data_IF_665124028116
#
_entry.id   IF_665124028116
#
_cell.length_a   1.000
_cell.length_b   1.000
_cell.length_c   1.000
_cell.angle_alpha   90.00
_cell.angle_beta   90.00
_cell.angle_gamma   90.00
#
_symmetry.space_group_name_H-M   'P 1'
#
loop_
_entity.id
_entity.type
_entity.pdbx_description
1 polymer ?
#
# COMPACT_ATOMS: atom_id res chain seq x y z
N UNK A 1 9.05 -4.55 63.28
CA UNK A 1 9.72 -5.41 62.70
C UNK A 1 9.51 -6.15 61.65
N UNK A 2 9.93 -6.27 60.71
CA UNK A 2 10.17 -7.47 59.30
C UNK A 2 9.98 -6.67 57.99
N UNK A 3 11.28 -5.81 57.96
CA UNK A 3 11.09 -5.60 55.96
C UNK A 3 12.07 -6.92 56.07
N UNK A 4 11.73 -6.93 54.94
CA UNK A 4 13.12 -7.78 53.96
C UNK A 4 11.84 -8.56 52.82
N UNK A 5 12.72 -8.20 51.34
CA UNK A 5 12.63 -9.14 50.57
C UNK A 5 10.98 -9.29 49.11
N UNK A 6 11.52 -8.32 49.03
CA UNK A 6 10.85 -8.10 47.24
C UNK A 6 11.73 -7.54 46.41
N UNK A 7 13.15 -7.94 46.21
CA UNK A 7 13.88 -6.68 44.94
C UNK A 7 14.96 -8.36 44.17
N UNK A 8 14.38 -9.49 44.40
CA UNK A 8 14.72 -10.78 43.82
C UNK A 8 13.86 -11.36 42.49
N UNK A 9 12.62 -10.51 42.10
CA UNK A 9 12.01 -11.16 41.39
C UNK A 9 11.86 -10.64 40.41
N UNK A 10 12.46 -9.71 39.86
CA UNK A 10 12.24 -8.70 38.47
C UNK A 10 13.68 -8.85 37.87
N UNK A 11 14.70 -9.22 37.85
CA UNK A 11 16.11 -9.90 37.20
C UNK A 11 16.21 -11.39 36.34
N UNK A 12 15.39 -11.90 36.20
CA UNK A 12 14.76 -13.03 35.88
C UNK A 12 13.77 -12.84 34.26
N UNK A 13 13.00 -12.03 34.12
CA UNK A 13 12.06 -11.68 33.14
C UNK A 13 12.71 -11.63 32.38
N UNK A 14 14.23 -10.63 32.26
CA UNK A 14 14.43 -9.66 30.88
C UNK A 14 15.38 -10.26 30.19
N UNK A 15 15.39 -12.13 30.36
CA UNK A 15 16.57 -13.11 29.93
C UNK A 15 15.86 -13.97 28.46
N UNK A 16 14.71 -13.97 28.55
CA UNK A 16 14.07 -14.82 27.14
C UNK A 16 13.08 -14.35 26.63
N UNK A 17 14.12 -13.13 25.76
CA UNK A 17 13.27 -12.84 24.40
C UNK A 17 14.52 -13.21 23.53
N UNK A 18 14.68 -14.22 23.39
CA UNK A 18 15.08 -14.86 22.39
C UNK A 18 14.86 -14.22 20.99
N UNK A 19 15.26 -13.25 20.15
CA UNK A 19 15.56 -12.80 18.80
C UNK A 19 14.91 -14.14 18.10
N UNK A 20 13.79 -14.35 17.78
CA UNK A 20 13.44 -15.16 16.13
C UNK A 20 13.94 -14.19 15.35
N UNK A 21 15.24 -14.62 14.77
CA UNK A 21 15.48 -14.30 13.77
C UNK A 21 14.62 -15.01 12.80
N UNK A 22 14.43 -13.67 12.12
CA UNK A 22 13.54 -13.73 10.61
C UNK A 22 14.02 -14.56 9.79
N UNK A 23 13.30 -14.83 8.87
CA UNK A 23 14.40 -15.92 8.08
C UNK A 23 15.23 -15.42 7.27
N UNK A 24 16.33 -15.78 7.12
CA UNK A 24 17.58 -14.77 5.98
C UNK A 24 16.73 -14.42 4.80
N UNK A 25 16.85 -13.20 4.92
CA UNK A 25 16.01 -12.61 3.49
C UNK A 25 17.53 -12.94 2.56
N UNK A 26 17.39 -14.15 1.93
CA UNK A 26 18.75 -13.92 0.90
C UNK A 26 18.80 -13.04 -0.47
N UNK A 27 20.07 -12.57 -0.76
CA UNK A 27 20.24 -11.82 -1.55
C UNK A 27 19.22 -11.77 -3.20
N UNK A 28 18.60 -10.48 -3.46
CA UNK A 28 17.74 -11.03 -4.88
C UNK A 28 18.63 -11.22 -6.03
N UNK A 29 19.82 -11.06 -5.59
CA UNK A 29 20.61 -11.52 -7.00
C UNK A 29 20.80 -12.95 -7.07
N UNK A 30 21.16 -13.75 -5.83
CA UNK A 30 21.30 -15.23 -5.77
C UNK A 30 19.42 -15.87 -6.37
N UNK A 31 18.65 -14.95 -5.32
CA UNK A 31 17.67 -15.61 -5.77
C UNK A 31 17.44 -15.95 -7.58
N UNK A 32 17.82 -14.71 -8.02
CA UNK A 32 17.42 -14.34 -9.88
C UNK A 32 18.72 -15.23 -10.47
N UNK A 33 19.87 -15.45 -9.68
CA UNK A 33 20.53 -16.41 -10.27
C UNK A 33 20.07 -18.15 -10.38
N UNK A 34 19.90 -18.42 -9.13
CA UNK A 34 19.33 -19.96 -9.14
C UNK A 34 17.79 -20.07 -10.27
N UNK A 35 16.97 -19.13 -10.13
CA UNK A 35 15.73 -18.79 -11.05
C UNK A 35 16.16 -19.27 -12.52
N UNK A 36 17.28 -18.23 -12.83
CA UNK A 36 17.68 -18.04 -14.15
C UNK A 36 18.10 -19.54 -14.55
N UNK A 37 18.77 -20.01 -13.48
CA UNK A 37 19.27 -21.51 -13.32
C UNK A 37 18.14 -22.90 -14.04
N UNK A 38 17.23 -22.75 -13.14
CA UNK A 38 16.41 -23.74 -12.59
C UNK A 38 15.43 -23.42 -13.96
N UNK A 39 15.27 -22.03 -14.82
CA UNK A 39 14.69 -21.53 -15.64
C UNK A 39 15.32 -22.52 -16.88
N UNK A 40 16.45 -22.54 -17.09
CA UNK A 40 16.97 -22.66 -18.25
C UNK A 40 16.89 -24.35 -18.41
N UNK A 41 17.64 -24.79 -17.46
CA UNK A 41 17.52 -26.45 -17.08
C UNK A 41 16.12 -27.12 -17.50
N UNK A 42 14.93 -26.68 -17.17
CA UNK A 42 13.55 -26.99 -18.06
C UNK A 42 13.27 -26.51 -19.03
N UNK A 43 13.85 -25.14 -19.52
CA UNK A 43 13.64 -25.32 -20.89
C UNK A 43 14.33 -26.19 -21.74
N UNK A 44 15.87 -26.41 -21.28
CA UNK A 44 16.57 -27.03 -22.11
C UNK A 44 16.19 -28.92 -21.84
N UNK A 45 15.37 -28.99 -20.98
CA UNK A 45 14.99 -30.69 -20.97
C UNK A 45 13.83 -30.67 -21.93
N UNK A 46 12.83 -29.77 -21.94
CA UNK A 46 11.60 -29.52 -22.84
C UNK A 46 12.54 -29.45 -23.94
N UNK A 47 13.53 -29.01 -24.70
CA UNK A 47 13.79 -29.20 -26.20
C UNK A 47 14.30 -30.31 -26.20
N UNK A 48 15.34 -31.47 -25.28
CA UNK A 48 15.60 -32.33 -25.59
C UNK A 48 14.61 -33.77 -25.73
N UNK A 49 12.91 -33.38 -25.51
CA UNK A 49 12.15 -34.29 -24.81
C UNK A 49 11.31 -34.09 -26.29
N UNK A 50 11.14 -32.53 -26.77
CA UNK A 50 10.82 -32.12 -28.15
C UNK A 50 11.28 -32.85 -29.54
N UNK A 51 12.85 -32.54 -29.55
CA UNK A 51 13.27 -33.30 -30.48
C UNK A 51 13.30 -35.11 -30.50
N UNK A 52 13.05 -35.73 -29.24
CA UNK A 52 12.90 -37.19 -29.28
C UNK A 52 11.23 -37.74 -29.63
N UNK A 53 10.29 -36.38 -29.92
CA UNK A 53 9.43 -37.10 -30.03
C UNK A 53 8.79 -36.90 -31.66
N UNK A 54 10.04 -36.34 -32.50
CA UNK A 54 9.68 -36.55 -33.89
C UNK A 54 9.10 -35.45 -34.93
N UNK A 55 9.03 -34.90 -34.57
CA UNK A 55 8.09 -33.63 -35.15
C UNK A 55 8.94 -32.60 -35.83
N UNK A 56 9.10 -33.14 -36.98
CA UNK A 56 9.88 -31.87 -38.22
C UNK A 56 8.84 -30.92 -38.26
N UNK A 57 9.35 -29.58 -37.63
CA UNK A 57 8.18 -28.47 -38.45
C UNK A 57 9.51 -27.97 -39.24
N UNK A 58 9.05 -27.43 -40.31
CA UNK A 58 9.84 -27.02 -41.09
C UNK A 58 10.53 -25.05 -40.79
N UNK A 59 11.47 -25.01 -41.06
CA UNK A 59 12.30 -23.98 -40.58
C UNK A 59 11.20 -22.58 -40.15
N UNK A 60 11.08 -22.40 -38.90
CA UNK A 60 10.63 -21.47 -38.07
C UNK A 60 11.46 -21.01 -36.78
N UNK A 61 11.99 -20.31 -36.75
CA UNK A 61 12.65 -19.73 -35.71
C UNK A 61 11.56 -20.51 -34.16
N UNK A 62 12.14 -21.30 -33.78
CA UNK A 62 10.68 -22.06 -32.28
C UNK A 62 11.24 -20.44 -31.10
N UNK A 63 11.19 -19.05 -31.31
CA UNK A 63 11.08 -18.29 -30.28
C UNK A 63 9.93 -19.15 -29.35
N UNK A 64 10.98 -19.44 -28.33
CA UNK A 64 9.78 -19.94 -27.30
C UNK A 64 9.32 -18.46 -26.04
N UNK A 65 7.87 -18.80 -26.69
CA UNK A 65 7.39 -17.33 -26.73
C UNK A 65 7.86 -17.35 -25.12
N UNK A 66 8.24 -17.21 -24.06
CA UNK A 66 8.65 -16.88 -22.62
C UNK A 66 7.69 -15.52 -22.56
N UNK A 67 7.32 -14.91 -23.46
CA UNK A 67 6.03 -13.85 -23.63
C UNK A 67 5.13 -14.20 -22.53
N UNK A 68 4.84 -15.67 -22.29
CA UNK A 68 3.85 -15.80 -21.22
C UNK A 68 3.98 -16.33 -19.70
N UNK A 69 4.95 -15.99 -19.56
CA UNK A 69 5.16 -16.66 -18.15
C UNK A 69 4.14 -15.73 -16.98
N UNK A 70 3.38 -16.14 -16.12
CA UNK A 70 2.41 -15.02 -15.56
C UNK A 70 3.25 -14.90 -14.05
N UNK A 71 3.28 -14.27 -13.23
CA UNK A 71 3.93 -13.90 -12.05
C UNK A 71 3.15 -13.48 -11.03
N UNK A 72 2.69 -14.28 -10.17
CA UNK A 72 1.61 -12.97 -8.79
C UNK A 72 2.37 -12.57 -7.92
N UNK A 73 2.00 -11.73 -7.03
CA UNK A 73 2.97 -10.97 -6.74
C UNK A 73 1.77 -10.46 -5.47
N UNK A 74 2.28 -10.85 -4.15
CA UNK A 74 1.30 -10.49 -3.20
C UNK A 74 2.23 -9.47 -2.06
N UNK A 75 1.69 -8.22 -2.34
CA UNK A 75 2.99 -6.78 -1.88
C UNK A 75 3.07 -6.85 0.29
N UNK A 76 3.41 -6.96 0.82
CA UNK A 76 4.24 -6.92 2.10
C UNK A 76 4.91 -5.47 2.16
N UNK A 77 4.62 -4.64 3.33
CA UNK A 77 4.93 -3.72 3.43
C UNK A 77 6.98 -3.78 3.73
N UNK A 78 7.42 -4.48 4.12
CA UNK A 78 8.89 -4.94 3.99
C UNK A 78 9.43 -6.01 2.64
N UNK A 79 8.34 -7.15 2.98
CA UNK A 79 8.75 -8.11 1.82
C UNK A 79 7.42 -8.60 1.23
N UNK A 80 7.74 -8.89 0.02
CA UNK A 80 6.60 -9.42 -0.82
C UNK A 80 6.68 -10.94 -1.59
N UNK A 81 6.14 -11.77 -1.56
CA UNK A 81 5.78 -12.94 -2.16
C UNK A 81 5.51 -13.61 -3.60
N UNK A 82 6.55 -13.97 -4.12
CA UNK A 82 5.50 -14.04 -6.06
C UNK A 82 6.26 -15.88 -6.30
N UNK A 83 5.23 -15.86 -6.81
CA UNK A 83 5.03 -17.02 -7.97
C UNK A 83 5.16 -16.81 -9.37
N UNK A 84 5.70 -17.50 -9.96
CA UNK A 84 5.98 -17.43 -11.52
C UNK A 84 5.00 -18.95 -11.93
N UNK A 85 4.43 -18.98 -12.73
CA UNK A 85 3.84 -19.93 -13.96
C UNK A 85 4.07 -20.26 -15.30
N UNK A 86 4.46 -21.59 -15.35
CA UNK A 86 4.88 -21.61 -16.78
C UNK A 86 4.21 -21.58 -17.60
N UNK A 87 4.18 -22.19 -19.03
CA UNK A 87 3.13 -22.13 -20.46
C UNK A 87 2.11 -23.11 -19.63
N UNK A 88 1.86 -23.98 -19.16
CA UNK A 88 1.14 -24.96 -19.07
C UNK A 88 0.49 -24.92 -17.56
N UNK A 89 0.96 -23.81 -16.93
CA UNK A 89 0.17 -23.38 -15.40
C UNK A 89 0.90 -24.17 -13.92
N UNK A 90 1.91 -24.46 -14.53
CA UNK A 90 2.66 -25.04 -13.75
C UNK A 90 3.57 -24.02 -12.56
N UNK A 91 4.09 -24.38 -11.60
CA UNK A 91 4.88 -23.83 -10.58
C UNK A 91 6.14 -23.69 -11.13
N UNK A 92 6.59 -22.73 -11.44
CA UNK A 92 8.24 -22.46 -12.08
C UNK A 92 9.05 -22.52 -10.74
N UNK A 93 8.76 -21.36 -10.19
CA UNK A 93 9.37 -20.50 -8.80
C UNK A 93 8.48 -19.87 -8.22
N UNK A 94 8.84 -20.17 -6.53
CA UNK A 94 8.16 -19.45 -5.44
C UNK A 94 9.11 -18.72 -4.50
N UNK A 95 8.98 -17.61 -4.06
CA UNK A 95 9.79 -17.22 -3.05
C UNK A 95 9.03 -15.73 -2.58
N UNK A 96 9.90 -14.94 -2.02
CA UNK A 96 10.08 -13.84 -1.32
C UNK A 96 11.39 -12.73 -1.67
N UNK A 97 10.80 -11.31 -1.99
CA UNK A 97 11.99 -10.58 -2.37
C UNK A 97 11.64 -9.57 -1.17
N UNK A 98 12.39 -8.51 -0.81
CA UNK A 98 12.49 -7.13 -0.33
C UNK A 98 11.06 -6.02 -1.29
N UNK A 99 10.52 -5.71 -0.39
CA UNK A 99 9.15 -4.57 -1.39
C UNK A 99 9.93 -2.96 -1.72
N UNK A 100 11.57 -3.15 -2.53
CA UNK A 100 12.28 -1.97 -2.46
C UNK A 100 12.17 -1.70 -3.71
N UNK A 101 12.35 -0.43 -4.63
CA UNK A 101 12.20 0.23 -6.21
C UNK A 101 13.33 -0.96 -6.69
N UNK A 102 14.66 -1.02 -5.81
CA UNK A 102 15.59 -1.60 -6.34
C UNK A 102 15.98 -3.32 -6.35
N UNK A 103 15.56 -3.77 -5.62
CA UNK A 103 15.31 -5.50 -5.23
C UNK A 103 13.95 -5.77 -6.16
N UNK A 104 12.87 -5.02 -6.65
CA UNK A 104 11.70 -5.34 -7.49
C UNK A 104 12.49 -5.00 -9.09
N UNK A 105 13.30 -3.88 -9.52
CA UNK A 105 14.00 -3.61 -10.71
C UNK A 105 15.33 -4.57 -11.02
N UNK A 106 15.65 -5.07 -10.19
CA UNK A 106 16.42 -6.40 -10.56
C UNK A 106 16.01 -7.50 -10.77
N UNK A 107 15.14 -8.02 -9.84
CA UNK A 107 14.09 -8.96 -9.91
C UNK A 107 13.49 -9.28 -11.40
N UNK A 108 12.67 -8.01 -11.57
CA UNK A 108 11.73 -8.29 -13.05
C UNK A 108 12.92 -7.68 -14.02
N UNK A 109 14.18 -7.25 -13.74
CA UNK A 109 14.87 -7.59 -15.27
C UNK A 109 15.85 -8.49 -15.50
N UNK A 110 15.61 -9.32 -14.70
CA UNK A 110 16.03 -10.82 -14.84
C UNK A 110 15.09 -11.23 -15.40
N UNK A 111 14.29 -10.87 -15.59
CA UNK A 111 13.01 -12.00 -16.48
C UNK A 111 12.42 -11.16 -17.58
N UNK A 112 12.60 -12.27 -18.72
CA UNK A 112 11.67 -12.04 -19.97
C UNK A 112 10.38 -11.14 -19.78
N UNK A 113 9.74 -10.81 -20.82
CA UNK A 113 8.49 -9.90 -20.28
C UNK A 113 7.47 -11.00 -20.17
N UNK A 114 6.36 -10.67 -19.14
CA UNK A 114 5.85 -11.69 -18.47
C UNK A 114 4.45 -10.75 -18.00
N UNK A 115 3.78 -11.01 -17.97
CA UNK A 115 2.26 -10.55 -17.03
C UNK A 115 2.47 -10.96 -15.87
N UNK A 116 2.85 -9.91 -14.99
CA UNK A 116 2.40 -9.61 -13.46
C UNK A 116 1.28 -9.01 -13.09
N UNK A 117 0.63 -10.12 -12.18
CA UNK A 117 -0.51 -9.41 -11.40
C UNK A 117 0.13 -9.27 -10.02
N UNK A 118 -0.25 -8.19 -9.72
CA UNK A 118 -0.37 -7.60 -7.78
C UNK A 118 -1.45 -7.14 -7.39
N UNK A 119 -1.92 -7.50 -6.36
CA UNK A 119 -2.99 -6.92 -5.42
C UNK A 119 -3.20 -5.50 -5.72
N UNK A 120 -4.08 -4.71 -5.70
CA UNK A 120 -4.52 -2.82 -5.49
C UNK A 120 -4.12 -2.94 -3.69
N UNK A 121 -2.88 -1.99 -3.59
CA UNK A 121 -2.73 -1.68 -1.99
C UNK A 121 -1.56 -0.50 -2.02
N UNK A 122 -1.07 0.16 -0.76
CA UNK A 122 -0.21 0.73 -0.48
C UNK A 122 0.86 0.66 -1.81
N UNK A 123 1.27 0.42 -1.52
CA UNK A 123 2.86 -0.10 -2.65
C UNK A 123 2.24 -0.19 -4.43
N UNK A 124 1.19 -1.08 -4.72
CA UNK A 124 0.84 -1.38 -6.11
C UNK A 124 1.22 0.06 -7.12
N UNK A 125 0.91 1.12 -6.85
CA UNK A 125 1.18 2.06 -7.57
C UNK A 125 2.86 1.96 -8.30
N UNK A 126 3.54 2.85 -7.17
CA UNK A 126 5.03 2.94 -7.92
C UNK A 126 5.42 0.91 -8.08
N UNK A 127 4.90 0.14 -7.74
CA UNK A 127 5.37 -1.04 -7.73
C UNK A 127 5.21 -1.31 -9.34
N UNK A 128 3.80 -1.20 -9.92
CA UNK A 128 3.31 -1.22 -11.14
C UNK A 128 4.22 0.01 -12.09
N UNK A 129 4.62 0.67 -11.53
CA UNK A 129 5.62 1.46 -12.42
C UNK A 129 6.58 0.80 -12.65
N UNK A 130 7.57 0.72 -11.43
CA UNK A 130 8.64 0.30 -11.57
C UNK A 130 8.62 -1.27 -12.65
N UNK A 131 7.57 -2.28 -12.49
CA UNK A 131 7.94 -3.70 -13.27
C UNK A 131 7.29 -2.99 -14.65
N UNK A 132 6.56 -2.30 -15.03
CA UNK A 132 6.17 -1.91 -16.38
C UNK A 132 7.38 -1.04 -16.87
N UNK A 133 8.04 -0.15 -16.39
CA UNK A 133 9.54 0.15 -16.24
C UNK A 133 10.60 -1.09 -16.98
N UNK A 134 10.41 -2.23 -16.71
CA UNK A 134 11.13 -3.57 -16.85
C UNK A 134 10.46 -4.19 -17.86
N UNK A 135 9.70 -3.67 -18.35
CA UNK A 135 9.21 -4.58 -19.92
C UNK A 135 7.72 -5.22 -19.24
N UNK A 136 6.97 -5.27 -18.56
CA UNK A 136 6.18 -6.74 -17.99
C UNK A 136 4.76 -5.94 -18.28
N UNK A 137 3.99 -6.76 -18.65
CA UNK A 137 2.56 -6.61 -18.51
C UNK A 137 1.91 -6.42 -16.86
N UNK A 138 1.26 -5.33 -16.36
CA UNK A 138 1.08 -5.45 -15.16
C UNK A 138 -0.44 -4.97 -14.88
N UNK A 139 -1.37 -5.73 -14.23
CA UNK A 139 -2.48 -5.96 -13.55
C UNK A 139 -2.65 -5.79 -12.48
N UNK A 140 -3.05 -5.39 -12.05
CA UNK A 140 -3.39 -4.82 -10.70
C UNK A 140 -4.67 -5.20 -10.35
N UNK A 141 -5.21 -5.95 -9.72
CA UNK A 141 -6.22 -6.85 -9.00
C UNK A 141 -7.33 -6.17 -8.05
N UNK A 142 -8.25 -5.99 -8.00
CA UNK A 142 -9.09 -5.47 -7.26
C UNK A 142 -9.98 -6.32 -6.17
N UNK A 143 -9.41 -6.67 -5.15
CA UNK A 143 -9.92 -7.61 -4.27
C UNK A 143 -11.35 -7.46 -3.43
N UNK A 144 -12.05 -6.59 -4.21
CA UNK A 144 -12.90 -6.02 -3.05
C UNK A 144 -14.31 -6.54 -4.23
N UNK A 145 -13.76 -6.66 -6.11
CA UNK A 145 -14.73 -6.67 -6.51
C UNK A 145 -14.83 -8.63 -6.98
N UNK A 146 -13.30 -8.83 -6.62
CA UNK A 146 -13.14 -10.25 -6.65
C UNK A 146 -13.57 -11.70 -5.63
N UNK A 147 -14.50 -12.44 -6.29
CA UNK A 147 -16.22 -13.14 -5.56
C UNK A 147 -15.59 -12.92 -4.13
N UNK A 148 -16.76 -12.39 -3.45
CA UNK A 148 -17.00 -12.87 -2.01
C UNK A 148 -17.10 -14.11 -1.48
N UNK A 149 -16.31 -14.93 -1.91
CA UNK A 149 -15.90 -16.32 -0.88
C UNK A 149 -15.01 -15.48 0.66
N UNK A 150 -15.84 -14.73 1.35
CA UNK A 150 -15.12 -14.53 2.57
C UNK A 150 -15.02 -15.68 3.66
N UNK A 151 -14.82 -16.93 3.40
CA UNK A 151 -14.21 -18.06 3.76
C UNK A 151 -13.02 -17.68 4.68
N UNK A 152 -12.87 -17.18 5.69
CA UNK A 152 -11.80 -17.21 6.62
C UNK A 152 -11.09 -18.48 6.78
N UNK A 153 -10.52 -18.54 5.11
CA UNK A 153 -9.07 -19.64 5.33
C UNK A 153 -7.85 -18.52 6.25
N UNK A 154 -7.27 -19.18 6.80
CA UNK A 154 -6.20 -18.52 7.21
C UNK A 154 -5.24 -18.08 6.10
N UNK A 155 -5.05 -16.17 6.25
CA UNK A 155 -4.01 -15.86 5.32
C UNK A 155 -2.81 -16.42 5.12
N UNK A 156 -2.14 -16.65 4.08
CA UNK A 156 -0.92 -17.07 3.75
C UNK A 156 -0.68 -16.62 2.79
N UNK A 157 0.14 -15.48 2.35
CA UNK A 157 0.93 -14.79 1.48
C UNK A 157 1.77 -15.55 0.41
N UNK A 158 2.30 -16.62 0.40
CA UNK A 158 2.28 -17.45 -0.58
C UNK A 158 1.32 -18.10 -1.57
N UNK A 159 0.13 -18.52 -1.03
CA UNK A 159 -1.25 -18.97 -1.33
C UNK A 159 -1.95 -17.91 -2.12
N UNK A 160 -1.50 -16.58 -1.97
CA UNK A 160 -2.05 -15.61 -2.14
C UNK A 160 -1.12 -15.02 -3.39
N UNK A 161 -0.46 -15.02 -3.21
CA UNK A 161 0.78 -14.67 -4.93
C UNK A 161 0.70 -16.32 -5.56
N UNK A 162 0.69 -17.09 -5.52
CA UNK A 162 0.05 -18.27 -6.45
C UNK A 162 -1.31 -18.10 -6.92
N UNK A 163 -2.18 -17.64 -5.81
CA UNK A 163 -3.65 -17.18 -6.49
C UNK A 163 -3.63 -16.38 -7.70
N UNK A 164 -3.43 -15.00 -7.43
CA UNK A 164 -3.14 -14.28 -8.30
C UNK A 164 -2.44 -14.29 -9.31
N UNK A 165 -1.07 -15.23 -9.71
CA UNK A 165 -0.29 -15.97 -10.83
C UNK A 165 -1.39 -16.65 -11.78
N UNK A 166 -2.63 -17.77 -10.84
CA UNK A 166 -3.31 -18.45 -11.14
C UNK A 166 -4.62 -17.94 -11.98
N UNK A 167 -5.09 -16.78 -11.35
CA UNK A 167 -6.00 -16.28 -11.62
C UNK A 167 -5.86 -15.28 -13.08
N UNK A 168 -4.95 -14.22 -13.03
CA UNK A 168 -4.62 -13.63 -14.05
C UNK A 168 -3.70 -14.29 -15.31
N UNK A 169 -3.96 -16.12 -14.95
CA UNK A 169 -3.14 -16.79 -16.12
C UNK A 169 -4.35 -17.14 -17.17
N UNK A 170 -5.58 -17.59 -16.55
CA UNK A 170 -6.53 -18.13 -16.80
C UNK A 170 -7.96 -17.22 -16.63
N UNK A 171 -7.73 -16.09 -16.25
CA UNK A 171 -8.83 -15.58 -16.31
C UNK A 171 -8.35 -13.66 -15.52
N UNK A 172 -8.27 -13.19 -16.43
CA UNK A 172 -7.40 -12.09 -16.33
C UNK A 172 -8.41 -10.87 -16.02
N UNK A 173 -9.77 -11.40 -16.44
CA UNK A 173 -10.81 -9.97 -16.56
C UNK A 173 -12.10 -10.18 -15.22
N UNK A 174 -11.70 -11.29 -14.73
CA UNK A 174 -12.16 -11.60 -13.29
C UNK A 174 -10.93 -11.09 -12.22
N UNK A 175 -9.79 -10.27 -12.40
CA UNK A 175 -9.35 -9.72 -11.60
C UNK A 175 -9.90 -8.62 -11.04
N UNK A 176 -10.66 -8.39 -11.94
CA UNK A 176 -11.19 -6.35 -12.47
C UNK A 176 -10.15 -5.42 -12.07
N UNK A 177 -9.45 -5.73 -13.14
CA UNK A 177 -8.39 -4.87 -13.29
C UNK A 177 -8.70 -3.47 -13.29
N UNK A 178 -7.63 -2.60 -12.28
CA UNK A 178 -7.91 -1.21 -11.87
C UNK A 178 -6.50 -0.59 -12.79
N UNK A 179 -6.50 0.29 -13.38
CA UNK A 179 -5.30 1.44 -13.52
C UNK A 179 -5.52 2.54 -12.71
N UNK A 180 -4.39 2.57 -12.16
CA UNK A 180 -3.68 3.73 -11.02
C UNK A 180 -3.55 5.41 -11.76
N UNK A 181 -3.79 6.50 -11.59
CA UNK A 181 -3.90 7.72 -11.82
C UNK A 181 -2.48 8.02 -11.88
N UNK A 182 -1.79 8.45 -12.86
CA UNK A 182 -0.31 9.12 -12.89
C UNK A 182 -0.08 9.55 -11.96
N UNK A 183 1.32 9.10 -11.33
CA UNK A 183 2.16 9.91 -10.63
C UNK A 183 1.81 11.39 -10.23
N UNK A 184 1.70 12.01 -11.24
CA UNK A 184 1.68 13.41 -11.05
C UNK A 184 -0.09 13.41 -10.53
N UNK A 185 -0.69 13.08 -10.48
CA UNK A 185 -1.85 12.97 -10.40
C UNK A 185 -1.90 12.56 -8.97
N UNK A 186 -1.37 11.51 -8.81
CA UNK A 186 -1.35 10.74 -7.38
C UNK A 186 -0.69 11.79 -6.20
N UNK A 187 0.72 12.29 -6.70
CA UNK A 187 1.14 13.31 -5.94
C UNK A 187 0.19 14.70 -5.62
N UNK A 188 -0.84 15.32 -6.15
CA UNK A 188 -1.34 16.24 -5.67
C UNK A 188 -2.75 15.53 -5.44
N UNK A 189 -3.20 14.60 -5.43
CA UNK A 189 -3.78 13.74 -4.43
C UNK A 189 -3.25 13.39 -3.02
N UNK A 190 -1.99 13.68 -2.38
CA UNK A 190 -1.50 13.44 -1.61
C UNK A 190 -1.73 15.03 -0.59
N UNK A 191 -1.62 15.56 -1.32
CA UNK A 191 -2.33 17.10 -0.65
C UNK A 191 -3.72 17.03 0.17
N UNK A 192 -4.91 16.55 -0.44
CA UNK A 192 -5.64 16.15 -0.54
C UNK A 192 -6.04 15.05 1.19
N UNK A 193 -4.86 14.08 1.04
CA UNK A 193 -4.93 12.81 2.10
C UNK A 193 -4.45 13.99 3.31
N UNK A 194 -3.22 15.09 3.32
CA UNK A 194 -2.29 15.26 4.64
C UNK A 194 -3.44 16.14 5.14
N UNK A 195 -4.34 17.08 3.78
CA UNK A 195 -5.22 18.39 4.92
C UNK A 195 -6.37 17.21 5.31
N UNK A 196 -6.73 16.45 4.59
CA UNK A 196 -8.24 15.43 5.83
C UNK A 196 -7.14 14.71 7.25
N UNK A 197 -6.18 14.49 7.21
CA UNK A 197 -5.88 14.01 7.83
C UNK A 197 -5.16 15.27 9.39
N UNK A 198 -5.24 16.23 9.03
CA UNK A 198 -5.11 17.87 9.60
C UNK A 198 -6.56 17.98 10.51
N UNK A 199 -7.19 18.03 9.54
CA UNK A 199 -9.08 18.12 9.64
C UNK A 199 -9.48 16.76 10.87
N UNK A 200 -8.49 15.41 10.39
CA UNK A 200 -9.46 14.60 11.87
C UNK A 200 -8.52 14.90 12.90
N UNK A 201 -7.27 15.04 12.81
CA UNK A 201 -6.38 15.23 14.27
C UNK A 201 -7.02 16.49 14.82
N UNK A 202 -7.48 17.33 14.41
CA UNK A 202 -8.28 18.62 14.92
C UNK A 202 -9.37 18.70 15.20
N UNK A 203 -10.51 17.62 15.20
CA UNK A 203 -11.69 17.43 15.33
C UNK A 203 -11.02 16.03 16.12
N UNK A 204 -10.49 15.45 16.37
CA UNK A 204 -10.10 14.75 17.76
C UNK A 204 -9.82 15.26 18.94
N UNK A 205 -8.48 16.61 19.48
CA UNK A 205 -8.12 17.34 19.52
C UNK A 205 -9.54 18.28 20.27
N UNK A 206 -10.21 18.63 19.32
CA UNK A 206 -11.71 19.78 20.24
C UNK A 206 -12.73 18.61 20.64
N UNK A 207 -12.76 17.25 20.04
CA UNK A 207 -13.40 16.29 20.79
C UNK A 207 -13.05 16.30 22.06
N UNK A 208 -11.61 15.95 22.26
CA UNK A 208 -11.10 15.45 23.80
C UNK A 208 -10.80 16.86 24.75
N UNK A 209 -10.94 18.03 24.27
CA UNK A 209 -11.15 19.04 24.95
C UNK A 209 -12.27 19.25 25.57
N UNK A 210 -13.13 18.81 24.73
CA UNK A 210 -14.43 19.06 25.56
C UNK A 210 -15.36 18.07 26.36
N UNK A 211 -14.43 17.16 25.71
CA UNK A 211 -14.42 15.72 26.76
C UNK A 211 -14.30 16.11 28.17
N UNK A 212 -12.45 16.30 28.32
CA UNK A 212 -12.09 16.68 29.39
C UNK A 212 -12.83 17.80 30.25
N UNK A 213 -13.45 19.19 29.56
CA UNK A 213 -13.98 20.11 30.08
C UNK A 213 -15.25 19.47 31.20
N UNK A 214 -16.01 18.40 30.25
CA UNK A 214 -17.36 17.53 30.54
C UNK A 214 -17.25 17.12 31.24
N UNK A 215 -16.09 16.26 31.78
CA UNK A 215 -15.26 14.98 33.15
C UNK A 215 -15.58 16.24 34.12
N UNK A 216 -15.20 17.69 34.33
CA UNK A 216 -15.37 18.54 35.61
C UNK A 216 -16.44 18.95 35.74
N UNK A 217 -17.62 18.22 35.09
CA UNK A 217 -18.75 19.58 35.36
C UNK A 217 -19.13 20.49 34.56
N UNK A 218 -18.11 20.70 33.58
CA UNK A 218 -18.56 21.91 33.02
C UNK A 218 -18.85 22.01 31.71
N UNK A 219 -19.32 22.96 30.78
CA UNK A 219 -18.89 23.30 29.22
C UNK A 219 -18.33 24.24 28.64
N UNK A 220 -17.54 23.77 27.74
CA UNK A 220 -17.57 24.67 26.58
C UNK A 220 -18.36 25.10 25.56
N UNK A 221 -18.34 26.71 25.15
CA UNK A 221 -19.66 26.82 24.42
C UNK A 221 -19.57 26.23 22.91
N UNK A 222 -20.37 26.10 22.53
CA UNK A 222 -20.67 25.59 21.29
C UNK A 222 -20.39 26.37 20.01
N UNK A 223 -19.89 26.05 19.16
CA UNK A 223 -18.92 27.18 18.48
C UNK A 223 -18.12 25.79 17.18
N UNK A 224 -18.02 26.47 15.97
CA UNK A 224 -17.18 25.99 14.87
C UNK A 224 -16.01 25.55 15.09
N UNK A 225 -15.48 25.06 14.38
CA UNK A 225 -14.05 24.00 14.57
C UNK A 225 -13.28 25.43 14.36
N UNK A 226 -13.28 26.32 13.47
CA UNK A 226 -12.66 27.28 13.39
C UNK A 226 -12.32 28.96 14.44
N UNK A 227 -13.51 28.80 14.87
CA UNK A 227 -13.32 29.77 16.02
C UNK A 227 -13.32 29.05 17.47
N UNK A 228 -13.18 27.31 17.63
CA UNK A 228 -12.72 26.80 18.71
C UNK A 228 -11.47 27.51 19.23
N UNK A 229 -10.61 27.45 19.02
CA UNK A 229 -9.88 27.94 19.65
C UNK A 229 -9.62 29.61 20.33
N UNK A 230 -10.14 30.29 19.88
CA UNK A 230 -9.99 31.93 20.44
C UNK A 230 -11.39 31.70 21.63
N UNK A 231 -12.82 31.14 21.59
CA UNK A 231 -13.87 30.67 22.60
C UNK A 231 -13.07 29.60 23.55
N UNK A 232 -12.34 28.44 23.31
CA UNK A 232 -11.89 27.86 23.97
C UNK A 232 -10.91 28.27 25.04
N UNK A 233 -9.50 29.16 24.53
CA UNK A 233 -8.79 30.22 25.17
C UNK A 233 -9.72 30.89 26.80
N UNK A 234 -10.75 31.36 26.00
CA UNK A 234 -11.55 32.55 26.66
C UNK A 234 -12.37 31.64 27.70
N UNK A 235 -13.02 30.33 27.56
CA UNK A 235 -14.13 30.08 28.86
C UNK A 235 -13.15 28.41 29.55
N UNK A 236 -11.76 28.56 28.90
CA UNK A 236 -11.53 27.12 30.07
C UNK A 236 -11.06 27.78 31.73
N UNK A 237 -11.64 27.27 32.28
CA UNK A 237 -11.43 27.15 33.93
C UNK A 237 -10.12 27.66 33.94
N UNK A 238 -9.76 28.82 35.04
CA UNK A 238 -8.34 29.10 35.24
C UNK A 238 -7.51 27.58 36.18
N UNK A 239 -8.07 27.00 36.45
CA UNK A 239 -7.67 25.35 37.40
C UNK A 239 -7.44 24.59 36.50
N UNK A 240 -8.25 24.91 35.21
CA UNK A 240 -7.60 23.24 33.89
C UNK A 240 -6.52 24.32 32.93
N UNK A 241 -6.35 25.52 32.57
CA UNK A 241 -5.97 26.34 31.76
C UNK A 241 -4.19 25.28 31.43
N UNK A 242 -3.56 25.86 32.81
CA UNK A 242 -2.61 24.31 32.61
C UNK A 242 -2.46 22.76 31.43
N UNK A 243 -3.23 22.51 31.74
CA UNK A 243 -4.05 21.24 30.90
C UNK A 243 -4.17 21.25 29.49
N UNK A 244 -5.24 22.04 29.50
CA UNK A 244 -6.15 21.93 28.22
C UNK A 244 -5.75 23.38 26.96
N UNK A 245 -5.21 24.16 27.61
CA UNK A 245 -4.43 25.66 26.83
C UNK A 245 -3.36 24.89 25.67
N UNK A 246 -2.54 24.02 25.71
CA UNK A 246 -1.34 23.31 24.53
C UNK A 246 -2.78 22.84 23.64
N UNK A 247 -3.81 21.64 24.05
CA UNK A 247 -4.80 21.55 23.35
C UNK A 247 -5.42 22.50 22.58
N UNK A 248 -5.44 23.37 23.19
CA UNK A 248 -6.69 24.36 22.75
C UNK A 248 -5.18 25.43 21.23
N UNK A 249 -4.22 25.57 21.61
CA UNK A 249 -3.41 26.24 20.87
C UNK A 249 -3.11 25.28 19.55
N UNK A 250 -3.38 23.75 20.24
CA UNK A 250 -2.92 23.07 18.84
C UNK A 250 -4.36 22.90 17.89
N UNK A 251 -5.05 23.36 18.27
CA UNK A 251 -6.30 22.93 17.33
C UNK A 251 -6.07 24.57 16.43
N UNK A 252 -5.70 25.51 17.31
CA UNK A 252 -5.39 27.07 16.64
C UNK A 252 -4.53 26.67 15.05
N UNK A 253 -3.46 25.95 15.40
CA UNK A 253 -1.85 25.48 14.31
C UNK A 253 -2.75 24.65 13.72
N UNK A 254 -3.28 23.57 14.05
CA UNK A 254 -4.05 22.85 12.69
C UNK A 254 -5.05 23.39 12.31
N UNK A 255 -5.47 24.55 12.45
CA UNK A 255 -6.59 25.19 11.58
C UNK A 255 -5.65 26.35 10.42
N UNK A 256 -4.98 26.95 10.84
CA UNK A 256 -4.24 27.34 10.16
C UNK A 256 -3.53 27.02 9.19
N UNK A 257 -2.91 25.64 9.35
CA UNK A 257 -2.31 24.96 8.33
C UNK A 257 -3.72 24.54 7.47
N UNK A 258 -4.82 23.96 8.16
CA UNK A 258 -5.80 23.32 6.88
C UNK A 258 -6.08 24.59 5.95
N UNK A 259 -6.28 26.02 6.64
CA UNK A 259 -6.77 27.11 5.80
C UNK A 259 -5.52 27.14 4.03
N UNK A 260 -4.28 27.17 4.83
CA UNK A 260 -3.81 26.89 3.83
C UNK A 260 -3.71 26.12 3.14
N UNK A 261 -3.96 24.85 3.19
CA UNK A 261 -4.03 23.63 2.09
C UNK A 261 -5.32 23.72 1.77
N UNK A 262 -6.53 24.48 2.09
CA UNK A 262 -7.88 24.76 1.64
C UNK A 262 -7.36 25.91 0.38
N UNK A 263 -6.36 26.85 0.79
CA UNK A 263 -6.13 27.60 -0.39
C UNK A 263 -5.07 27.00 -1.62
N UNK A 264 -4.25 25.99 -1.27
CA UNK A 264 -3.00 25.79 -1.97
C UNK A 264 -3.78 24.56 -3.40
N UNK A 265 -4.97 23.71 -3.05
CA UNK A 265 -6.02 22.80 -3.24
C UNK A 265 -7.04 23.70 -4.02
N UNK A 266 -7.32 24.82 -3.78
CA UNK A 266 -7.99 25.85 -4.76
C UNK A 266 -7.50 25.74 -6.22
N UNK A 267 -6.05 26.75 -5.76
CA UNK A 267 -5.23 27.07 -6.36
C UNK A 267 -4.51 25.93 -7.61
N UNK A 268 -4.32 24.19 -7.25
CA UNK A 268 -4.08 23.40 -7.82
C UNK A 268 -5.25 22.99 -8.58
N UNK A 269 -6.49 23.31 -8.11
CA UNK A 269 -8.14 22.81 -9.11
C UNK A 269 -8.00 24.04 -10.15
N UNK A 270 -7.59 25.38 -9.83
CA UNK A 270 -7.88 25.97 -11.18
C UNK A 270 -6.62 26.23 -12.21
N UNK A 271 -5.53 25.75 -11.89
CA UNK A 271 -4.57 26.15 -12.88
C UNK A 271 -4.35 25.00 -13.56
N UNK A 272 -4.57 23.63 -12.62
CA UNK A 272 -3.72 22.47 -13.36
C UNK A 272 -5.44 21.73 -14.02
N UNK A 273 -6.56 21.57 -13.19
CA UNK A 273 -8.01 21.06 -13.19
C UNK A 273 -8.73 21.79 -13.72
N UNK A 274 -8.62 22.61 -15.30
CA UNK A 274 -9.91 23.40 -15.45
C UNK A 274 -10.95 22.71 -15.38
N UNK A 275 -11.50 21.30 -15.76
CA UNK A 275 -12.63 20.83 -15.57
C UNK A 275 -13.31 20.81 -14.29
N UNK A 276 -12.13 21.04 -12.87
CA UNK A 276 -13.12 21.37 -11.39
C UNK A 276 -13.95 22.20 -11.82
N UNK A 277 -13.85 23.22 -12.73
CA UNK A 277 -15.18 24.56 -12.97
C UNK A 277 -16.33 23.95 -12.99
N UNK A 278 -16.69 22.51 -13.70
CA UNK A 278 -17.65 22.47 -13.99
C UNK A 278 -18.54 21.73 -13.57
N UNK A 279 -17.48 20.69 -12.16
CA UNK A 279 -18.30 20.09 -11.10
C UNK A 279 -18.41 20.91 -9.87
N UNK A 280 -17.90 22.12 -9.92
CA UNK A 280 -18.36 23.13 -8.99
C UNK A 280 -19.69 23.73 -8.80
N UNK A 281 -20.19 23.51 -10.15
CA UNK A 281 -21.56 24.08 -10.42
C UNK A 281 -22.49 23.44 -9.88
N UNK A 282 -22.05 22.24 -9.84
CA UNK A 282 -23.05 20.87 -8.87
C UNK A 282 -23.51 21.62 -7.32
N UNK A 283 -24.35 22.01 -6.68
CA UNK A 283 -24.97 22.16 -5.24
C UNK A 283 -24.21 21.22 -4.67
N UNK A 284 -22.69 21.60 -3.69
CA UNK A 284 -22.68 20.27 -2.44
C UNK A 284 -21.19 20.23 -3.08
N UNK A 285 -20.40 20.71 -3.92
CA UNK A 285 -19.52 20.21 -4.76
C UNK A 285 -18.65 21.39 -4.51
N UNK A 286 -17.59 21.64 -3.68
CA UNK A 286 -16.59 22.53 -3.60
C UNK A 286 -15.64 21.65 -4.16
N UNK A 287 -14.17 22.84 -4.08
CA UNK A 287 -13.22 22.84 -4.38
C UNK A 287 -12.20 21.30 -3.97
N UNK A 288 -12.03 20.97 -2.65
CA UNK A 288 -11.72 19.29 -2.39
C UNK A 288 -12.62 18.27 -2.77
N UNK A 289 -13.75 18.31 -2.91
CA UNK A 289 -14.55 16.92 -3.64
C UNK A 289 -14.36 17.21 -5.35
N UNK A 290 -14.23 18.39 -5.97
CA UNK A 290 -14.11 18.89 -7.35
C UNK A 290 -12.67 17.76 -7.43
N UNK A 291 -11.44 18.42 -6.78
CA UNK A 291 -10.68 17.88 -7.14
C UNK A 291 -9.87 16.39 -6.91
N UNK A 292 -10.51 15.74 -5.57
CA UNK A 292 -10.68 14.03 -5.53
C UNK A 292 -11.17 13.51 -6.71
N UNK A 293 -12.35 13.83 -7.67
CA UNK A 293 -12.82 13.07 -8.23
C UNK A 293 -11.91 13.32 -9.95
N UNK A 294 -11.29 14.09 -9.71
CA UNK A 294 -9.80 13.94 -10.72
C UNK A 294 -8.80 12.43 -10.53
#
# INVERSE_FOLDING_TARGET
MKKHNNSRKNSELTSKRAKSRGPVQRDTKEVLAELVGKLKEKLDGKKVAARSAGEEHRGGELRLNLDRLTVGVDLGDQGSHYCILGLEGETLAEGQLRTTQEDLATFFQGLNAARVVVEVGTHSAWVQEVIRGCGHEVLVANPRLMDGSKRRKRKNDRIDANKLARLGRVDPESLYPIQHRSREVRQDLVMLRARDALVAARTEIINTTRGLVKSMGTRLPKCSSRSFAQKGEEAVAVEMREALLPLVRLAATLSADIKEYDKKIETLGREKYGHTALLRQVKGVGPITALATC
#
